data_IF_246097871697
#
_entry.id   IF_246097871697
#
_cell.length_a   1.000
_cell.length_b   1.000
_cell.length_c   1.000
_cell.angle_alpha   90.00
_cell.angle_beta   90.00
_cell.angle_gamma   90.00
#
_symmetry.space_group_name_H-M   'P 1'
#
loop_
_entity.id
_entity.type
_entity.pdbx_description
1 polymer ?
#
# COMPACT_ATOMS: atom_id res chain seq x y z
N UNK A 1 -5.25 11.00 -9.86
CA UNK A 1 -5.78 10.45 -10.75
C UNK A 1 -6.21 8.79 -10.66
N UNK A 2 -7.28 8.66 -11.36
CA UNK A 2 -8.10 7.34 -10.62
C UNK A 2 -9.21 7.67 -10.68
N UNK A 3 -10.53 6.82 -11.77
CA UNK A 3 -11.68 6.89 -11.32
C UNK A 3 -12.06 5.60 -10.83
N UNK A 4 -13.29 5.53 -10.71
CA UNK A 4 -14.22 4.37 -9.96
C UNK A 4 -14.57 3.02 -11.17
N UNK A 5 -14.48 3.66 -12.29
CA UNK A 5 -14.39 2.41 -13.06
C UNK A 5 -12.63 1.90 -13.08
N UNK A 6 -11.99 3.02 -13.10
CA UNK A 6 -9.77 2.46 -13.09
C UNK A 6 -10.31 1.63 -12.07
N UNK A 7 -10.55 2.22 -10.91
CA UNK A 7 -10.51 1.25 -9.51
C UNK A 7 -10.76 -0.10 -9.98
N UNK A 8 -12.39 -0.16 -10.28
CA UNK A 8 -12.85 -1.35 -10.40
C UNK A 8 -12.14 -2.39 -10.98
N UNK A 9 -11.57 -2.29 -12.55
CA UNK A 9 -10.81 -2.92 -12.84
C UNK A 9 -9.22 -3.39 -12.41
N UNK A 10 -8.71 -2.43 -11.30
CA UNK A 10 -7.56 -2.92 -11.17
C UNK A 10 -7.94 -4.01 -9.74
N UNK A 11 -9.39 -3.82 -9.34
CA UNK A 11 -9.50 -4.46 -8.05
C UNK A 11 -9.58 -6.23 -8.78
N UNK A 12 -10.84 -6.11 -9.80
CA UNK A 12 -10.34 -7.53 -10.37
C UNK A 12 -9.01 -8.49 -10.82
N UNK A 13 -8.41 -7.49 -11.35
CA UNK A 13 -7.06 -8.07 -11.21
C UNK A 13 -6.38 -8.27 -9.98
N UNK A 14 -6.40 -7.82 -9.28
CA UNK A 14 -6.14 -8.31 -7.83
C UNK A 14 -5.83 -9.57 -7.40
N UNK A 15 -7.64 -9.54 -7.41
CA UNK A 15 -8.27 -10.90 -7.25
C UNK A 15 -7.88 -11.85 -7.92
N UNK A 16 -7.57 -11.70 -9.20
CA UNK A 16 -7.10 -12.82 -10.15
C UNK A 16 -5.83 -13.43 -9.92
N UNK A 17 -4.91 -12.30 -9.20
CA UNK A 17 -3.23 -12.56 -8.85
C UNK A 17 -2.72 -12.30 -10.44
N UNK A 18 -3.43 -11.31 -10.91
CA UNK A 18 -2.59 -11.33 -12.43
C UNK A 18 -1.83 -9.75 -11.91
N UNK A 19 -2.09 -9.23 -11.05
CA UNK A 19 -1.71 -7.55 -10.08
C UNK A 19 -0.71 -7.89 -8.90
N UNK A 20 0.51 -8.05 -8.63
CA UNK A 20 0.60 -8.03 -7.47
C UNK A 20 1.38 -6.64 -7.38
N UNK A 21 1.33 -6.06 -6.31
CA UNK A 21 1.63 -4.85 -5.52
C UNK A 21 2.75 -5.36 -4.84
N UNK A 22 4.30 -4.56 -4.85
CA UNK A 22 4.84 -4.94 -3.62
C UNK A 22 4.21 -4.30 -2.63
N UNK A 23 5.13 -4.71 -1.24
CA UNK A 23 4.81 -4.37 0.04
C UNK A 23 6.05 -4.12 0.41
N UNK A 24 6.30 -3.26 0.37
CA UNK A 24 7.36 -2.98 1.15
C UNK A 24 7.73 -3.19 2.63
N UNK A 25 7.00 -2.68 3.47
CA UNK A 25 6.83 -3.19 5.02
C UNK A 25 5.41 -2.53 5.19
N UNK A 26 4.83 -3.12 6.73
CA UNK A 26 3.96 -3.13 7.41
C UNK A 26 4.28 -2.80 8.39
N UNK A 27 3.69 -1.41 9.13
CA UNK A 27 4.07 -0.94 10.35
C UNK A 27 2.61 -0.95 11.11
N UNK A 28 2.92 -1.47 12.56
CA UNK A 28 2.02 -1.15 13.50
C UNK A 28 1.67 0.34 13.40
N UNK A 29 -0.25 0.53 14.12
CA UNK A 29 -0.39 1.79 14.02
C UNK A 29 -0.12 2.76 15.09
N UNK A 30 0.62 2.03 16.10
CA UNK A 30 1.36 2.69 17.06
C UNK A 30 3.22 3.47 16.60
N UNK A 31 3.26 2.72 15.45
CA UNK A 31 4.64 3.09 14.57
C UNK A 31 4.50 4.02 13.33
N UNK A 32 2.70 4.33 13.31
CA UNK A 32 2.65 4.93 12.29
C UNK A 32 3.33 6.36 11.81
N UNK A 33 4.45 6.86 12.32
CA UNK A 33 5.09 7.75 12.16
C UNK A 33 6.63 7.28 11.92
N UNK A 34 6.99 6.06 11.92
CA UNK A 34 7.83 6.16 11.26
C UNK A 34 7.62 5.47 9.35
N UNK A 35 6.48 5.24 9.52
CA UNK A 35 5.85 4.68 8.41
C UNK A 35 6.23 5.93 7.38
N UNK A 36 5.78 7.57 7.97
CA UNK A 36 5.89 8.49 7.40
C UNK A 36 6.91 9.05 7.28
N UNK A 37 8.00 9.02 8.02
CA UNK A 37 9.33 9.21 8.13
C UNK A 37 10.58 8.58 7.33
N UNK A 38 10.01 7.37 6.89
CA UNK A 38 10.48 6.46 5.47
C UNK A 38 9.72 6.79 4.39
N UNK A 39 8.30 7.21 3.76
CA UNK A 39 8.15 7.44 2.99
C UNK A 39 8.21 9.16 2.52
N UNK A 40 8.67 10.00 3.86
CA UNK A 40 9.54 10.98 3.03
C UNK A 40 10.97 11.13 3.33
N UNK A 41 11.64 10.12 3.22
CA UNK A 41 12.74 9.83 2.77
C UNK A 41 13.07 9.00 1.25
N UNK A 42 11.73 8.61 0.84
CA UNK A 42 11.55 7.72 -0.30
C UNK A 42 12.48 6.34 -0.74
N UNK A 43 12.74 5.81 0.60
CA UNK A 43 13.34 4.59 0.92
C UNK A 43 12.64 3.33 0.66
N UNK A 44 11.53 3.32 0.41
CA UNK A 44 10.26 2.80 0.32
C UNK A 44 10.65 1.89 -1.39
N UNK A 45 10.58 0.37 -0.75
CA UNK A 45 10.21 0.00 -2.74
C UNK A 45 9.20 -0.79 -2.95
N UNK A 46 7.79 0.33 -3.23
CA UNK A 46 6.44 -0.12 -3.30
C UNK A 46 5.88 0.49 -2.42
N UNK A 47 4.47 -0.24 -1.81
CA UNK A 47 3.57 0.64 -0.70
C UNK A 47 4.14 0.13 0.56
N UNK A 48 4.17 0.96 1.32
CA UNK A 48 3.84 1.46 2.86
C UNK A 48 2.85 0.87 3.44
N UNK A 49 2.45 -0.01 4.09
CA UNK A 49 1.44 -0.30 4.74
C UNK A 49 0.76 0.27 6.33
N UNK A 50 -0.15 0.97 7.14
CA UNK A 50 -0.19 0.87 8.94
C UNK A 50 -1.11 -0.02 8.83
N UNK A 51 -1.15 -0.95 10.02
CA UNK A 51 -2.10 -1.84 10.27
C UNK A 51 -2.82 -1.23 11.31
N UNK A 52 -4.56 -1.27 11.35
CA UNK A 52 -4.92 -0.36 11.97
C UNK A 52 -5.80 -1.50 13.60
N UNK A 53 -6.08 -2.87 12.68
CA UNK A 53 -6.88 -3.85 13.89
C UNK A 53 -5.92 -5.09 13.88
N UNK A 54 -5.44 -6.11 14.52
CA UNK A 54 -4.98 -7.22 14.09
C UNK A 54 -6.12 -8.23 13.89
#
# INVERSE_FOLDING_TARGET
MGNAAEYEAIVRLLATGELRPIVDRVFPFNEARGAFERLARGEQLGKIVVEIAP
#
